data_IF_651291894231
#
_entry.id   IF_651291894231
#
_cell.length_a   1.000
_cell.length_b   1.000
_cell.length_c   1.000
_cell.angle_alpha   90.00
_cell.angle_beta   90.00
_cell.angle_gamma   90.00
#
_symmetry.space_group_name_H-M   'P 1'
#
loop_
_entity.id
_entity.type
_entity.pdbx_description
1 polymer ?
#
# COMPACT_ATOMS: atom_id res chain seq x y z
N UNK A 1 7.23 18.96 -92.79
CA UNK A 1 8.02 20.19 -93.12
C UNK A 1 7.51 20.57 -91.99
N UNK A 2 8.15 20.57 -90.21
CA UNK A 2 7.46 21.09 -89.29
C UNK A 2 7.69 22.97 -88.79
N UNK A 3 6.56 23.24 -89.14
CA UNK A 3 6.57 24.75 -88.94
C UNK A 3 6.80 25.05 -87.35
N UNK A 4 8.44 25.93 -87.05
CA UNK A 4 8.58 26.56 -85.87
C UNK A 4 7.29 27.33 -85.45
N UNK A 5 6.79 27.07 -84.82
CA UNK A 5 5.58 28.37 -83.83
C UNK A 5 7.09 29.21 -82.85
N UNK A 6 7.10 30.62 -83.17
CA UNK A 6 7.93 31.53 -82.20
C UNK A 6 8.17 31.10 -80.93
N UNK A 7 9.02 31.16 -80.30
CA UNK A 7 9.09 31.31 -78.54
C UNK A 7 8.53 33.20 -78.41
N UNK A 8 8.60 33.82 -78.83
CA UNK A 8 8.47 35.38 -79.36
C UNK A 8 7.13 35.62 -78.43
N UNK A 9 6.00 35.12 -78.36
CA UNK A 9 4.92 35.62 -78.22
C UNK A 9 4.65 34.80 -76.78
N UNK A 10 5.26 34.23 -76.07
CA UNK A 10 5.07 33.77 -74.88
C UNK A 10 6.04 34.28 -73.98
N UNK A 11 7.06 35.21 -74.01
CA UNK A 11 8.39 35.93 -73.14
C UNK A 11 7.31 37.16 -73.14
N UNK A 12 6.73 37.53 -74.31
CA UNK A 12 5.91 38.90 -74.09
C UNK A 12 4.91 38.89 -73.25
N UNK A 13 3.94 37.84 -73.11
CA UNK A 13 2.84 38.12 -72.21
C UNK A 13 3.16 37.41 -71.05
N UNK A 14 3.92 36.61 -70.75
CA UNK A 14 4.68 36.71 -69.49
C UNK A 14 5.26 37.72 -69.12
N UNK A 15 5.94 38.73 -69.95
CA UNK A 15 6.39 39.73 -69.40
C UNK A 15 5.46 41.08 -69.22
N UNK A 16 4.65 40.88 -69.59
CA UNK A 16 3.36 41.93 -69.29
C UNK A 16 2.27 41.58 -68.19
N UNK A 17 2.44 39.88 -67.92
CA UNK A 17 1.65 39.72 -66.31
C UNK A 17 2.43 39.81 -65.61
N UNK A 18 4.14 39.82 -65.66
CA UNK A 18 4.89 40.25 -64.73
C UNK A 18 4.80 41.52 -64.18
N UNK A 19 5.07 42.22 -65.26
CA UNK A 19 4.88 43.88 -65.08
C UNK A 19 3.30 44.35 -64.44
N UNK A 20 1.98 43.56 -65.33
CA UNK A 20 1.25 44.18 -64.46
C UNK A 20 0.83 43.45 -62.48
N UNK A 21 1.40 42.51 -62.15
CA UNK A 21 1.39 42.00 -60.86
C UNK A 21 2.17 43.20 -59.73
N UNK A 22 3.35 43.40 -60.67
CA UNK A 22 4.14 44.34 -59.84
C UNK A 22 3.59 45.76 -59.59
N UNK A 23 2.62 46.07 -60.81
CA UNK A 23 2.10 47.60 -60.47
C UNK A 23 0.92 47.58 -59.97
N UNK A 24 -0.22 46.23 -59.68
CA UNK A 24 -1.16 46.32 -58.73
C UNK A 24 -0.59 46.06 -57.46
N UNK A 25 0.34 45.10 -57.45
CA UNK A 25 1.36 44.58 -56.15
C UNK A 25 2.00 46.18 -55.55
N UNK A 26 2.60 47.17 -56.29
CA UNK A 26 3.08 48.59 -55.33
C UNK A 26 1.78 49.58 -55.54
N UNK A 27 1.19 49.31 -56.03
CA UNK A 27 -0.45 50.34 -55.48
C UNK A 27 -1.33 49.76 -54.57
N UNK A 28 -0.96 48.85 -54.16
CA UNK A 28 -1.75 48.53 -52.56
C UNK A 28 -1.17 48.64 -51.97
N UNK A 29 0.12 48.17 -51.71
CA UNK A 29 1.45 48.94 -50.57
C UNK A 29 1.49 50.54 -50.53
N UNK A 30 1.72 51.10 -51.53
CA UNK A 30 1.26 52.61 -51.58
C UNK A 30 -0.12 53.24 -50.69
N UNK A 31 -1.37 52.40 -51.69
CA UNK A 31 -2.02 52.91 -50.44
C UNK A 31 -2.29 52.49 -48.77
N UNK A 32 -2.01 51.30 -48.60
CA UNK A 32 -1.78 50.94 -47.51
C UNK A 32 -0.94 51.78 -46.32
N UNK A 33 0.38 52.11 -47.03
CA UNK A 33 1.16 53.00 -46.54
C UNK A 33 0.43 54.66 -46.08
N UNK A 34 -0.09 55.06 -47.19
CA UNK A 34 -0.59 56.18 -47.43
C UNK A 34 -1.95 56.33 -45.62
N UNK A 35 -2.65 55.14 -45.91
CA UNK A 35 -3.54 54.92 -44.73
C UNK A 35 -3.16 54.60 -43.45
N UNK A 36 -1.77 54.96 -43.05
CA UNK A 36 -1.08 55.71 -41.77
C UNK A 36 -0.46 53.33 -41.42
N UNK A 37 -1.02 52.33 -42.36
CA UNK A 37 -0.13 51.00 -41.67
C UNK A 37 1.01 51.12 -41.58
N UNK A 38 1.64 51.16 -40.38
CA UNK A 38 2.96 50.67 -40.57
C UNK A 38 3.59 49.55 -41.31
N UNK A 39 4.51 50.07 -42.20
CA UNK A 39 5.03 49.02 -43.23
C UNK A 39 5.68 47.87 -42.57
N UNK A 40 6.03 47.77 -41.34
CA UNK A 40 6.62 46.29 -40.54
C UNK A 40 5.64 45.29 -40.62
N UNK A 41 4.32 45.91 -40.76
CA UNK A 41 2.83 44.87 -40.57
C UNK A 41 2.61 44.37 -41.93
N UNK A 42 3.00 45.04 -43.16
CA UNK A 42 2.64 44.85 -44.62
C UNK A 42 3.69 43.72 -45.17
N UNK A 43 4.89 43.40 -44.17
CA UNK A 43 5.59 42.51 -44.08
C UNK A 43 5.28 40.89 -44.00
N UNK A 44 4.29 40.43 -44.86
CA UNK A 44 4.21 38.79 -44.68
C UNK A 44 5.09 38.14 -44.52
N UNK A 45 6.20 38.51 -44.46
CA UNK A 45 7.47 37.65 -44.27
C UNK A 45 7.44 37.46 -42.80
N UNK A 46 7.36 35.70 -42.02
CA UNK A 46 7.49 35.81 -41.14
C UNK A 46 8.01 36.68 -39.79
N UNK A 47 6.84 37.34 -39.31
CA UNK A 47 7.42 37.62 -38.36
C UNK A 47 7.33 36.15 -36.83
N UNK A 48 8.44 35.48 -36.93
CA UNK A 48 8.13 34.63 -35.93
C UNK A 48 8.17 35.34 -34.42
N UNK A 49 6.90 34.85 -33.82
CA UNK A 49 6.52 35.67 -32.58
C UNK A 49 7.48 35.28 -31.63
N UNK A 50 8.08 36.57 -31.14
CA UNK A 50 9.44 36.83 -30.15
C UNK A 50 8.79 35.63 -29.20
N UNK A 51 10.10 34.84 -29.34
CA UNK A 51 9.80 33.57 -28.28
C UNK A 51 10.25 34.15 -26.90
N UNK A 52 9.72 34.28 -25.90
CA UNK A 52 10.53 34.49 -24.37
C UNK A 52 11.44 33.40 -23.94
N UNK A 53 12.54 33.95 -23.39
CA UNK A 53 13.46 32.98 -23.00
C UNK A 53 12.86 32.09 -21.73
N UNK A 54 12.95 30.93 -22.12
CA UNK A 54 12.16 30.00 -21.52
C UNK A 54 13.04 28.45 -21.14
N UNK A 55 13.03 28.31 -19.78
CA UNK A 55 13.74 26.75 -19.37
C UNK A 55 12.24 26.01 -19.52
N UNK A 56 12.95 25.14 -20.17
CA UNK A 56 11.62 23.29 -20.80
C UNK A 56 11.56 22.77 -19.82
N UNK A 57 10.72 22.36 -18.97
CA UNK A 57 9.95 21.06 -18.41
C UNK A 57 9.28 20.08 -19.41
N UNK A 58 10.16 18.53 -19.66
CA UNK A 58 9.04 17.75 -20.03
C UNK A 58 8.22 17.53 -18.93
N UNK A 59 7.28 16.95 -20.06
CA UNK A 59 5.49 16.89 -19.13
C UNK A 59 5.13 16.03 -20.29
N UNK A 60 3.77 15.12 -19.96
CA UNK A 60 3.64 13.79 -20.30
C UNK A 60 2.47 14.67 -21.24
N UNK A 61 2.06 14.02 -22.81
CA UNK A 61 1.06 14.48 -23.39
C UNK A 61 -0.13 13.55 -23.25
N UNK A 62 -0.03 12.83 -22.47
CA UNK A 62 -1.38 11.24 -22.34
C UNK A 62 -1.15 11.17 -20.91
N UNK A 63 -2.88 10.90 -20.10
CA UNK A 63 -2.65 10.34 -18.61
C UNK A 63 -1.73 8.89 -18.67
N UNK A 64 -0.80 8.85 -17.64
CA UNK A 64 -0.09 7.70 -16.87
C UNK A 64 -0.95 6.74 -16.13
N UNK A 65 -0.73 5.84 -16.33
CA UNK A 65 -1.76 4.99 -15.27
C UNK A 65 -0.60 4.58 -13.99
N UNK A 66 -1.42 4.77 -12.96
CA UNK A 66 -0.64 4.41 -11.55
C UNK A 66 0.30 3.08 -11.85
N UNK A 67 1.84 3.22 -11.12
CA UNK A 67 2.39 1.85 -11.25
C UNK A 67 2.70 1.36 -12.91
N UNK A 68 2.60 2.25 -13.61
CA UNK A 68 2.94 2.36 -14.92
C UNK A 68 4.33 2.78 -15.18
N UNK A 69 5.13 2.12 -16.00
CA UNK A 69 6.65 2.38 -16.39
C UNK A 69 6.39 3.89 -17.43
N UNK A 70 6.45 4.93 -17.32
CA UNK A 70 6.55 6.11 -18.21
C UNK A 70 7.95 5.70 -19.70
N UNK A 71 6.80 5.63 -20.92
CA UNK A 71 7.46 5.56 -21.94
C UNK A 71 8.10 6.57 -22.78
N UNK A 72 8.89 6.84 -23.59
CA UNK A 72 8.67 8.31 -24.76
C UNK A 72 7.39 8.68 -25.12
N UNK A 73 6.91 7.31 -25.51
CA UNK A 73 5.26 7.53 -26.22
C UNK A 73 4.29 8.45 -25.32
N UNK A 74 4.65 8.54 -23.84
CA UNK A 74 3.73 8.85 -22.88
C UNK A 74 4.38 10.75 -23.25
N UNK A 75 5.20 10.90 -23.22
CA UNK A 75 5.89 12.54 -23.41
C UNK A 75 5.61 12.76 -24.49
N UNK A 76 5.81 11.63 -26.28
CA UNK A 76 5.38 12.73 -27.14
C UNK A 76 4.33 13.38 -27.42
N UNK A 77 4.61 14.72 -28.29
CA UNK A 77 3.02 14.85 -29.24
C UNK A 77 2.95 14.20 -30.63
N UNK A 78 1.95 13.23 -30.55
CA UNK A 78 1.59 12.61 -31.71
C UNK A 78 2.13 13.74 -33.18
N UNK A 79 1.47 15.02 -32.65
CA UNK A 79 1.41 15.90 -34.01
C UNK A 79 3.32 16.24 -34.60
N UNK A 80 4.15 16.23 -33.66
CA UNK A 80 5.48 17.11 -34.11
C UNK A 80 6.06 16.14 -34.11
N UNK A 81 6.32 14.60 -33.49
CA UNK A 81 6.86 13.93 -32.75
C UNK A 81 8.15 14.03 -31.69
N UNK A 82 7.97 15.46 -31.25
CA UNK A 82 8.65 15.81 -30.25
C UNK A 82 8.26 15.98 -28.87
N UNK A 83 9.32 15.58 -27.95
CA UNK A 83 8.51 15.63 -26.22
C UNK A 83 7.85 16.83 -26.02
N UNK A 84 6.79 17.02 -25.51
CA UNK A 84 5.95 18.03 -24.87
C UNK A 84 6.50 18.75 -23.56
N UNK A 85 6.79 19.33 -23.59
CA UNK A 85 7.22 20.45 -22.78
C UNK A 85 6.51 22.13 -22.55
N UNK A 86 6.52 22.09 -21.00
CA UNK A 86 5.95 23.51 -20.34
C UNK A 86 7.37 24.53 -20.18
N UNK A 87 7.18 25.63 -20.77
CA UNK A 87 8.08 26.87 -21.14
C UNK A 87 7.63 27.40 -19.51
N UNK A 88 8.75 27.75 -18.98
CA UNK A 88 9.15 28.30 -17.43
C UNK A 88 9.48 29.51 -18.19
N UNK A 89 8.98 30.54 -17.86
CA UNK A 89 9.56 31.94 -18.56
C UNK A 89 10.68 32.01 -17.23
N UNK A 90 12.04 32.83 -17.58
CA UNK A 90 13.14 32.78 -17.03
C UNK A 90 12.35 34.15 -15.92
N UNK A 91 11.98 35.06 -16.00
CA UNK A 91 10.63 35.98 -15.09
C UNK A 91 10.58 35.17 -13.77
N UNK A 92 10.08 34.01 -13.86
CA UNK A 92 9.59 33.03 -12.61
C UNK A 92 10.72 32.27 -12.07
N UNK A 93 11.64 32.09 -12.66
CA UNK A 93 12.87 30.84 -12.36
C UNK A 93 13.52 31.59 -10.83
N UNK A 94 13.66 32.64 -10.74
CA UNK A 94 14.30 33.75 -10.06
C UNK A 94 13.45 32.95 -8.34
N UNK A 95 14.10 32.55 -7.56
CA UNK A 95 13.36 31.81 -5.99
C UNK A 95 13.26 30.60 -6.14
N UNK A 96 13.07 30.58 -7.58
CA UNK A 96 12.99 28.72 -7.43
C UNK A 96 14.34 27.87 -7.09
N UNK A 97 14.33 26.81 -6.31
CA UNK A 97 15.26 25.69 -6.39
C UNK A 97 15.64 25.05 -7.63
N UNK A 98 16.86 25.42 -8.21
CA UNK A 98 18.08 24.77 -8.94
C UNK A 98 18.02 23.32 -8.31
N UNK A 99 18.31 22.36 -8.94
CA UNK A 99 19.55 21.24 -8.57
C UNK A 99 20.08 20.86 -9.38
N UNK A 100 21.51 20.65 -9.38
CA UNK A 100 22.17 20.26 -9.91
C UNK A 100 23.30 19.09 -9.28
N UNK A 101 24.20 18.69 -10.17
CA UNK A 101 24.81 17.37 -9.85
C UNK A 101 26.65 17.70 -9.28
N UNK A 102 26.72 17.97 -7.75
CA UNK A 102 27.85 18.24 -7.52
C UNK A 102 29.02 17.41 -7.66
N UNK A 103 30.24 17.89 -7.37
CA UNK A 103 31.61 17.05 -7.75
C UNK A 103 31.51 15.90 -6.80
N UNK A 104 31.39 15.39 -5.91
CA UNK A 104 30.68 14.74 -5.38
C UNK A 104 29.34 12.90 -5.78
N UNK A 105 28.83 13.69 -7.27
CA UNK A 105 27.77 13.06 -7.69
C UNK A 105 26.59 13.53 -6.96
N UNK A 106 26.47 14.12 -5.59
CA UNK A 106 25.62 14.53 -4.86
C UNK A 106 24.42 15.53 -5.46
N UNK A 107 23.22 15.04 -5.28
CA UNK A 107 22.61 16.25 -6.03
C UNK A 107 22.56 17.33 -4.93
N UNK A 108 22.89 18.61 -5.46
CA UNK A 108 23.06 20.27 -4.48
C UNK A 108 21.96 20.84 -5.20
N UNK A 109 20.89 21.56 -4.46
CA UNK A 109 19.79 21.99 -4.09
C UNK A 109 20.05 23.33 -3.71
N UNK A 110 19.61 24.36 -4.68
CA UNK A 110 19.94 25.60 -4.23
C UNK A 110 19.07 26.84 -5.10
N UNK A 111 18.53 27.78 -4.27
CA UNK A 111 17.63 28.84 -5.27
C UNK A 111 18.08 29.69 -5.90
N UNK A 112 18.07 29.99 -7.35
CA UNK A 112 18.25 30.70 -8.63
C UNK A 112 18.21 32.36 -7.89
N UNK A 113 19.13 33.03 -8.00
CA UNK A 113 19.16 34.46 -7.62
C UNK A 113 19.19 35.08 -9.09
N UNK A 114 19.65 34.65 -10.36
CA UNK A 114 19.52 35.48 -11.65
C UNK A 114 19.20 34.61 -12.48
N UNK A 115 18.64 34.64 -13.90
CA UNK A 115 18.66 33.72 -15.05
C UNK A 115 18.47 34.76 -16.07
N UNK A 116 19.17 34.48 -17.03
CA UNK A 116 19.48 35.62 -18.04
C UNK A 116 19.74 34.42 -19.38
N UNK A 117 19.28 35.44 -20.77
CA UNK A 117 19.54 34.74 -22.03
C UNK A 117 20.79 35.18 -22.45
N UNK A 118 22.53 34.33 -22.69
CA UNK A 118 23.29 34.53 -23.50
C UNK A 118 23.53 34.02 -24.48
N UNK A 119 24.25 34.81 -25.55
CA UNK A 119 24.52 33.60 -26.88
C UNK A 119 24.21 32.20 -26.76
N UNK A 120 25.49 31.90 -25.70
CA UNK A 120 25.17 30.54 -25.49
C UNK A 120 24.49 29.59 -25.09
N UNK A 121 23.05 30.25 -25.11
CA UNK A 121 21.81 29.92 -24.17
C UNK A 121 21.91 30.29 -22.60
N UNK A 122 20.85 29.83 -22.08
CA UNK A 122 19.98 30.01 -20.83
C UNK A 122 21.21 29.58 -19.59
N UNK A 123 21.84 31.34 -19.40
CA UNK A 123 22.51 31.01 -17.75
C UNK A 123 21.65 31.43 -16.67
N UNK A 124 22.37 30.71 -15.04
CA UNK A 124 21.39 30.50 -14.05
C UNK A 124 22.37 30.95 -13.20
N UNK A 125 22.45 32.17 -12.63
CA UNK A 125 23.41 32.41 -11.03
C UNK A 125 22.59 31.77 -9.97
N UNK A 126 22.92 31.11 -9.70
CA UNK A 126 22.44 30.66 -7.99
C UNK A 126 23.01 31.48 -6.42
N UNK A 127 22.60 31.30 -5.89
CA UNK A 127 22.62 32.51 -4.81
C UNK A 127 24.07 31.96 -3.74
N UNK A 128 24.62 31.00 -4.17
CA UNK A 128 26.24 30.52 -3.74
C UNK A 128 27.28 31.63 -5.02
N UNK A 129 26.28 32.41 -5.97
CA UNK A 129 27.36 32.81 -7.13
C UNK A 129 27.84 31.94 -8.39
N UNK A 130 27.97 30.36 -7.93
CA UNK A 130 27.57 29.59 -8.54
C UNK A 130 26.94 29.67 -10.22
N UNK A 131 27.77 29.95 -11.38
CA UNK A 131 26.60 30.06 -12.73
C UNK A 131 26.59 28.59 -13.38
N UNK A 132 25.40 28.41 -14.24
CA UNK A 132 25.26 27.18 -14.48
C UNK A 132 24.20 27.36 -15.63
N UNK A 133 24.48 26.46 -16.47
CA UNK A 133 23.99 26.35 -18.00
C UNK A 133 22.42 25.62 -17.75
N UNK A 134 21.66 25.78 -18.50
CA UNK A 134 20.30 25.00 -18.62
C UNK A 134 20.46 23.13 -18.74
N UNK A 135 21.87 23.06 -19.52
CA UNK A 135 22.50 21.82 -19.37
C UNK A 135 22.61 21.01 -18.41
N UNK A 136 23.08 21.79 -17.50
CA UNK A 136 23.32 20.93 -16.22
C UNK A 136 22.31 21.41 -15.25
N UNK A 137 21.52 21.57 -15.34
CA UNK A 137 20.23 21.77 -14.63
C UNK A 137 19.60 20.35 -14.74
N UNK A 138 19.26 19.76 -13.24
CA UNK A 138 18.97 18.40 -13.41
C UNK A 138 17.45 18.53 -12.84
N UNK A 139 17.11 19.80 -11.96
CA UNK A 139 15.79 19.66 -11.67
C UNK A 139 15.50 21.12 -11.29
N UNK A 140 14.53 22.23 -11.44
CA UNK A 140 13.92 22.99 -11.40
C UNK A 140 12.39 23.20 -10.45
N UNK A 141 12.66 23.70 -9.60
CA UNK A 141 11.28 23.82 -8.78
C UNK A 141 11.01 22.33 -8.21
N UNK A 142 11.81 21.47 -8.20
CA UNK A 142 11.72 19.67 -8.18
C UNK A 142 10.97 19.31 -9.16
N UNK A 143 11.30 19.29 -10.02
CA UNK A 143 10.77 19.10 -11.51
C UNK A 143 11.69 18.74 -11.92
N UNK A 144 11.73 17.23 -12.86
CA UNK A 144 13.06 17.27 -13.66
C UNK A 144 13.23 18.25 -14.92
N UNK A 145 14.57 18.32 -15.64
CA UNK A 145 14.43 18.96 -16.71
C UNK A 145 14.75 18.26 -17.73
N UNK A 146 15.02 16.96 -17.79
CA UNK A 146 15.30 16.22 -19.01
C UNK A 146 14.80 14.99 -18.87
N UNK A 147 14.41 14.73 -19.93
CA UNK A 147 13.49 13.46 -20.20
C UNK A 147 14.19 11.89 -19.81
N UNK A 148 15.45 12.22 -19.95
CA UNK A 148 16.11 10.91 -19.92
C UNK A 148 15.89 10.35 -17.71
N UNK A 149 15.76 11.45 -17.34
CA UNK A 149 15.63 11.46 -16.10
C UNK A 149 14.40 10.74 -15.21
N UNK A 150 13.96 10.38 -16.69
CA UNK A 150 12.18 10.09 -15.93
C UNK A 150 11.70 9.09 -17.14
N UNK A 151 11.88 9.12 -18.48
CA UNK A 151 11.69 7.36 -19.40
C UNK A 151 12.54 6.28 -18.48
N UNK A 152 11.69 5.69 -17.83
CA UNK A 152 12.11 4.42 -17.69
C UNK A 152 11.56 4.16 -16.07
N UNK A 153 11.14 5.46 -15.30
CA UNK A 153 10.88 5.28 -14.57
C UNK A 153 9.66 4.96 -13.66
N UNK A 154 8.57 4.44 -12.90
CA UNK A 154 7.52 3.91 -12.21
C UNK A 154 6.69 5.00 -11.40
N UNK A 155 5.61 5.41 -11.94
CA UNK A 155 4.99 6.32 -11.29
C UNK A 155 4.37 6.18 -9.94
N UNK A 156 4.24 6.78 -9.29
CA UNK A 156 3.15 6.43 -7.82
C UNK A 156 1.76 6.47 -7.75
N UNK A 157 1.50 7.05 -8.37
CA UNK A 157 -0.19 7.81 -8.79
C UNK A 157 -0.45 8.05 -10.00
N UNK A 158 -1.51 8.12 -10.44
CA UNK A 158 -2.14 7.96 -11.99
C UNK A 158 -1.84 10.25 -12.41
N UNK A 159 -1.42 10.08 -13.03
CA UNK A 159 -0.60 11.36 -13.41
C UNK A 159 -1.41 11.79 -14.72
N UNK A 160 -2.48 13.22 -14.29
CA UNK A 160 -3.04 13.42 -15.49
C UNK A 160 -1.89 14.45 -16.88
N UNK A 161 -2.55 14.29 -17.94
CA UNK A 161 -1.70 15.18 -18.92
C UNK A 161 -1.49 16.93 -18.76
N UNK A 162 0.00 17.14 -19.23
CA UNK A 162 -0.14 18.48 -19.04
C UNK A 162 0.92 19.15 -17.71
N UNK A 163 1.19 17.89 -17.02
CA UNK A 163 2.18 18.11 -15.78
C UNK A 163 3.79 18.02 -15.95
N UNK A 164 4.52 18.46 -15.55
CA UNK A 164 5.71 18.50 -15.07
C UNK A 164 5.99 17.24 -14.26
N UNK A 165 7.05 16.26 -14.04
CA UNK A 165 7.39 15.30 -13.62
C UNK A 165 8.21 15.60 -12.01
N UNK A 166 8.06 15.11 -10.89
CA UNK A 166 9.20 15.75 -10.01
C UNK A 166 9.14 14.13 -9.42
N UNK A 167 10.38 14.12 -8.37
CA UNK A 167 10.94 13.26 -7.70
C UNK A 167 9.75 12.25 -6.91
N UNK A 168 8.78 13.00 -6.17
CA UNK A 168 7.98 12.15 -5.71
C UNK A 168 6.63 12.02 -6.21
N UNK A 169 6.77 11.78 -7.77
CA UNK A 169 5.92 11.26 -8.45
C UNK A 169 6.30 9.50 -8.85
N UNK A 170 7.12 9.44 -8.36
CA UNK A 170 8.35 7.92 -9.05
C UNK A 170 8.36 7.36 -7.97
N UNK A 171 8.52 5.97 -7.55
CA UNK A 171 9.17 5.04 -7.04
C UNK A 171 10.44 5.01 -7.38
N UNK A 172 11.92 4.47 -5.97
CA UNK A 172 12.74 4.52 -6.22
C UNK A 172 13.61 3.72 -8.08
N UNK A 173 14.66 4.56 -8.26
CA UNK A 173 15.02 3.98 -9.71
C UNK A 173 15.44 2.04 -9.28
N UNK A 174 14.95 2.08 -10.53
CA UNK A 174 14.65 0.43 -10.45
C UNK A 174 13.94 -0.64 -10.03
N UNK A 175 12.21 -0.26 -9.62
CA UNK A 175 11.26 -0.51 -9.11
C UNK A 175 10.69 -1.07 -10.52
N UNK A 176 10.19 -2.45 -10.26
CA UNK A 176 9.49 -3.22 -11.50
C UNK A 176 7.90 -2.52 -11.35
N UNK A 177 7.78 -2.97 -12.89
CA UNK A 177 6.29 -1.73 -13.35
C UNK A 177 5.33 -2.77 -12.44
N UNK A 178 4.07 -2.57 -12.50
CA UNK A 178 2.86 -2.71 -12.05
C UNK A 178 2.77 -3.01 -10.33
N UNK A 179 2.09 -3.57 -10.38
CA UNK A 179 1.32 -3.90 -8.73
C UNK A 179 2.58 -4.52 -8.08
N UNK A 180 3.62 -5.94 -8.41
CA UNK A 180 4.87 -5.87 -7.86
C UNK A 180 5.63 -5.16 -7.42
N UNK A 181 6.06 -4.08 -8.11
CA UNK A 181 6.94 -3.29 -7.74
C UNK A 181 6.14 -1.80 -6.81
N UNK A 182 4.95 -1.89 -6.48
CA UNK A 182 3.90 -0.84 -6.04
C UNK A 182 3.80 -1.28 -4.70
N UNK A 183 4.36 -2.81 -4.65
CA UNK A 183 4.07 -3.94 -3.64
C UNK A 183 5.07 -3.44 -2.07
N UNK A 184 4.95 -2.93 -1.10
CA UNK A 184 6.02 -2.59 -0.53
C UNK A 184 6.74 -3.66 0.26
N UNK A 185 8.15 -3.70 0.99
CA UNK A 185 8.61 -4.71 1.42
C UNK A 185 7.82 -5.66 2.77
N UNK A 186 8.44 -6.85 2.76
CA UNK A 186 7.39 -7.59 3.38
C UNK A 186 6.45 -7.87 3.68
N UNK A 187 5.24 -7.21 2.39
CA UNK A 187 3.73 -7.27 2.26
C UNK A 187 3.60 -8.30 0.67
N UNK A 188 1.89 -8.75 1.08
CA UNK A 188 1.70 -9.23 -0.28
C UNK A 188 0.26 -8.69 -1.20
N UNK A 189 0.74 -8.44 -2.30
CA UNK A 189 -0.56 -7.73 -2.89
C UNK A 189 -1.74 -8.92 -2.71
N UNK A 190 -2.56 -8.57 -2.17
CA UNK A 190 -4.19 -9.84 -2.52
C UNK A 190 -5.17 -8.30 -3.19
N UNK A 191 -5.67 -9.41 -4.29
CA UNK A 191 -6.79 -9.02 -5.09
C UNK A 191 -8.14 -9.66 -4.34
N UNK A 192 -9.19 -8.75 -3.89
CA UNK A 192 -9.92 -8.77 -2.81
C UNK A 192 -11.43 -8.23 -3.82
N UNK A 193 -12.34 -9.10 -3.60
CA UNK A 193 -13.64 -8.34 -4.16
C UNK A 193 -14.15 -7.59 -3.14
N UNK A 194 -14.70 -6.74 -3.89
CA UNK A 194 -15.20 -5.25 -2.66
C UNK A 194 -16.89 -5.35 -2.18
N UNK A 195 -17.30 -6.55 -2.82
CA UNK A 195 -18.52 -7.24 -2.17
C UNK A 195 -18.48 -7.96 -0.82
N UNK A 196 -17.16 -8.61 -0.23
CA UNK A 196 -16.86 -9.39 1.16
C UNK A 196 -16.01 -8.10 2.26
N UNK A 197 -15.91 -6.55 1.47
CA UNK A 197 -15.24 -5.80 1.96
C UNK A 197 -16.22 -4.32 2.46
N UNK A 198 -16.39 -4.30 3.70
CA UNK A 198 -17.36 -2.86 4.05
C UNK A 198 -16.52 -2.09 3.96
N UNK A 199 -17.46 -0.81 3.72
CA UNK A 199 -16.54 0.56 3.37
C UNK A 199 -15.64 0.50 2.65
N UNK A 200 -15.20 -0.29 1.69
CA UNK A 200 -13.89 -0.04 0.79
C UNK A 200 -14.38 0.79 0.00
N UNK A 201 -15.77 1.35 -0.54
CA UNK A 201 -15.68 1.86 -1.59
C UNK A 201 -14.77 3.66 -1.63
N UNK A 202 -14.78 3.98 -0.45
CA UNK A 202 -14.33 5.30 0.43
C UNK A 202 -13.16 6.00 0.13
N UNK A 203 -12.31 4.93 0.23
CA UNK A 203 -10.72 4.48 0.56
C UNK A 203 -9.72 5.24 -0.55
N UNK A 204 -8.89 5.77 -0.24
CA UNK A 204 -7.96 6.29 -1.80
C UNK A 204 -6.46 5.26 -1.63
N UNK A 205 -6.19 5.66 -3.05
CA UNK A 205 -5.19 4.56 -3.23
C UNK A 205 -3.88 5.57 -1.91
N UNK A 206 -3.20 4.27 -1.60
CA UNK A 206 -2.23 4.88 -0.84
C UNK A 206 -2.88 5.03 0.93
N UNK A 207 -3.75 4.99 0.92
CA UNK A 207 -4.34 4.56 2.56
C UNK A 207 -3.52 3.83 2.56
N UNK A 208 -3.50 3.51 4.73
CA UNK A 208 -3.48 2.86 5.14
C UNK A 208 -4.50 2.33 5.86
N UNK A 209 -4.90 1.14 6.14
CA UNK A 209 -6.33 0.21 6.47
C UNK A 209 -5.81 -0.51 7.91
N UNK A 210 -6.69 -1.17 8.42
CA UNK A 210 -7.14 -2.45 9.28
C UNK A 210 -8.29 -3.01 8.90
N UNK A 211 -8.12 -4.56 8.50
CA UNK A 211 -9.10 -5.58 8.45
C UNK A 211 -9.39 -6.08 9.63
N UNK A 212 -11.12 -6.05 9.73
CA UNK A 212 -11.85 -6.33 10.93
C UNK A 212 -12.65 -7.14 10.26
N UNK A 213 -12.33 -8.79 10.38
CA UNK A 213 -13.55 -9.85 10.01
C UNK A 213 -14.93 -9.59 11.33
N UNK A 214 -15.91 -10.20 11.02
CA UNK A 214 -17.17 -10.46 11.53
C UNK A 214 -16.94 -12.03 11.47
N UNK A 215 -16.59 -13.06 12.54
CA UNK A 215 -16.48 -14.19 12.34
C UNK A 215 -17.98 -14.86 13.34
N UNK A 216 -19.06 -15.57 12.36
CA UNK A 216 -19.98 -16.41 13.39
C UNK A 216 -19.67 -17.36 14.31
N UNK A 217 -20.23 -17.15 15.45
CA UNK A 217 -19.12 -18.26 16.95
C UNK A 217 -19.32 -19.53 16.17
N UNK A 218 -20.02 -20.60 15.73
CA UNK A 218 -19.73 -21.56 15.45
C UNK A 218 -18.70 -21.54 14.49
N UNK A 219 -18.71 -20.60 13.36
CA UNK A 219 -17.09 -20.79 12.74
C UNK A 219 -15.90 -20.03 13.01
N UNK A 220 -15.55 -19.78 14.59
CA UNK A 220 -14.68 -19.24 14.87
C UNK A 220 -13.76 -20.61 15.67
N UNK A 221 -13.89 -21.29 16.13
CA UNK A 221 -12.94 -22.83 16.31
C UNK A 221 -12.45 -23.00 14.96
N UNK A 222 -13.40 -23.05 14.13
CA UNK A 222 -12.14 -23.21 12.29
C UNK A 222 -11.38 -22.05 11.46
N UNK A 223 -11.80 -20.91 12.26
CA UNK A 223 -10.89 -19.83 11.87
C UNK A 223 -9.61 -19.97 12.69
N UNK A 224 -9.53 -19.94 13.90
CA UNK A 224 -8.76 -19.83 14.70
C UNK A 224 -7.53 -21.48 14.48
N UNK A 225 -7.73 -22.52 14.38
CA UNK A 225 -7.06 -23.67 13.71
C UNK A 225 -6.60 -23.47 12.60
N UNK A 226 -7.55 -22.52 11.59
CA UNK A 226 -6.53 -22.11 10.60
C UNK A 226 -5.61 -21.12 10.39
N UNK A 227 -5.51 -20.08 10.99
CA UNK A 227 -4.70 -19.08 11.62
C UNK A 227 -3.53 -19.47 12.72
N UNK A 228 -3.10 -20.79 12.54
CA UNK A 228 -2.24 -21.33 13.70
C UNK A 228 -2.00 -20.77 15.08
N UNK A 229 -3.62 -20.41 15.53
CA UNK A 229 -3.98 -20.85 16.92
C UNK A 229 -3.84 -22.54 16.96
N UNK A 230 -3.37 -23.04 17.06
CA UNK A 230 -3.31 -24.40 17.47
C UNK A 230 -3.85 -24.95 18.90
N UNK A 231 -5.25 -24.73 19.12
CA UNK A 231 -5.98 -24.91 20.08
C UNK A 231 -6.62 -26.60 19.66
N UNK A 232 -5.81 -27.40 20.45
CA UNK A 232 -6.77 -28.66 20.22
C UNK A 232 -7.49 -28.82 21.35
N UNK A 233 -9.33 -28.84 20.76
CA UNK A 233 -10.18 -29.42 21.33
C UNK A 233 -10.24 -29.26 22.64
N UNK A 234 -10.46 -27.76 23.08
CA UNK A 234 -11.15 -27.91 24.63
C UNK A 234 -13.23 -27.30 24.33
N UNK A 235 -13.62 -28.80 24.00
CA UNK A 235 -14.74 -28.38 24.15
C UNK A 235 -15.35 -27.09 25.02
N UNK A 236 -16.05 -26.13 24.08
CA UNK A 236 -17.11 -25.59 24.90
C UNK A 236 -18.43 -25.82 25.02
N UNK A 237 -18.51 -26.32 26.19
CA UNK A 237 -19.92 -26.98 26.53
C UNK A 237 -20.42 -25.83 25.83
N UNK A 238 -21.54 -26.16 24.74
CA UNK A 238 -22.60 -25.27 24.36
C UNK A 238 -23.64 -26.04 25.48
N UNK A 239 -24.18 -25.35 26.05
CA UNK A 239 -25.52 -25.15 27.02
C UNK A 239 -26.51 -25.65 26.04
N UNK A 240 -26.89 -26.95 25.81
CA UNK A 240 -27.70 -27.37 24.77
C UNK A 240 -29.38 -27.06 25.09
N UNK A 241 -29.47 -26.05 25.67
CA UNK A 241 -30.42 -25.30 25.95
C UNK A 241 -31.25 -24.25 25.73
N UNK A 242 -30.79 -23.79 24.53
CA UNK A 242 -31.20 -22.30 24.10
C UNK A 242 -31.32 -22.53 22.39
N UNK A 243 -32.27 -22.48 21.91
CA UNK A 243 -33.18 -22.70 20.65
C UNK A 243 -32.03 -21.48 19.41
N UNK A 244 -32.25 -23.03 18.72
CA UNK A 244 -31.05 -22.83 17.17
C UNK A 244 -31.19 -21.39 16.21
N UNK A 245 -32.41 -20.72 16.80
CA UNK A 245 -32.57 -19.54 15.97
C UNK A 245 -31.85 -18.09 15.84
N UNK A 246 -31.23 -17.85 17.31
CA UNK A 246 -30.72 -17.02 17.95
C UNK A 246 -28.69 -17.08 17.98
N UNK A 247 -28.67 -18.21 17.48
CA UNK A 247 -26.81 -18.51 17.31
C UNK A 247 -26.33 -18.20 16.18
N UNK A 248 -27.29 -17.86 15.41
CA UNK A 248 -26.34 -18.06 13.32
C UNK A 248 -26.44 -16.02 13.91
N UNK A 249 -26.40 -15.69 14.27
CA UNK A 249 -26.43 -13.95 14.64
C UNK A 249 -25.54 -13.72 15.07
N UNK A 250 -25.04 -14.48 16.48
CA UNK A 250 -24.15 -13.58 17.01
C UNK A 250 -22.75 -14.02 16.30
N UNK A 251 -21.77 -12.89 16.13
CA UNK A 251 -20.62 -12.67 15.43
C UNK A 251 -19.72 -12.19 16.37
N UNK A 252 -18.38 -12.54 16.40
CA UNK A 252 -17.43 -11.80 17.06
C UNK A 252 -16.35 -11.06 15.80
N UNK A 253 -16.05 -10.20 16.61
CA UNK A 253 -15.17 -9.12 15.55
C UNK A 253 -13.62 -9.98 15.92
N UNK A 254 -12.94 -10.08 14.98
CA UNK A 254 -11.37 -10.49 14.86
C UNK A 254 -10.90 -9.69 14.03
N UNK A 255 -9.67 -8.90 14.03
CA UNK A 255 -8.26 -8.08 13.37
C UNK A 255 -7.88 -9.51 12.86
N UNK A 256 -7.62 -8.83 11.34
CA UNK A 256 -6.98 -9.94 10.02
C UNK A 256 -6.10 -9.41 9.68
N UNK A 257 -5.75 -8.44 9.56
CA UNK A 257 -4.85 -7.27 9.05
C UNK A 257 -4.61 -6.14 9.38
N UNK A 258 -2.90 -5.84 9.61
CA UNK A 258 -2.87 -4.04 10.04
C UNK A 258 -2.25 -3.51 8.94
N UNK A 259 -2.28 -2.19 9.55
CA UNK A 259 -1.32 -1.44 8.37
C UNK A 259 -1.31 -2.02 6.75
N UNK A 260 -2.28 -2.31 6.33
CA UNK A 260 -2.60 -2.60 4.91
C UNK A 260 -2.94 -1.84 4.04
N UNK A 261 -1.61 -1.45 3.04
CA UNK A 261 -1.99 -0.19 2.17
C UNK A 261 -2.98 -0.58 0.93
N UNK A 262 -4.23 0.31 0.32
CA UNK A 262 -4.40 0.20 -0.53
C UNK A 262 -3.57 0.62 -1.61
N UNK A 263 -3.40 -0.47 -2.80
CA UNK A 263 -2.68 -0.48 -4.06
C UNK A 263 -3.38 0.01 -5.53
N UNK A 264 -4.72 -0.54 -5.24
CA UNK A 264 -5.50 -0.19 -6.43
C UNK A 264 -6.88 -0.29 -5.39
N UNK A 265 -7.68 0.97 -5.83
CA UNK A 265 -8.81 1.18 -5.13
C UNK A 265 -9.74 0.45 -5.83
N UNK A 266 -11.42 0.53 -5.61
CA UNK A 266 -12.24 -0.54 -6.20
C UNK A 266 -12.69 -0.45 -7.65
N UNK A 267 -12.04 -0.95 -8.40
CA UNK A 267 -12.31 -1.09 -10.01
C UNK A 267 -13.15 -1.91 -10.88
N UNK A 268 -14.12 -1.91 -11.52
CA UNK A 268 -15.13 -2.63 -12.33
C UNK A 268 -14.60 -3.12 -12.91
N UNK A 269 -14.21 -4.56 -13.75
CA UNK A 269 -13.72 -5.32 -14.69
C UNK A 269 -15.34 -6.48 -15.16
N UNK A 270 -15.41 -6.35 -16.41
CA UNK A 270 -16.34 -7.42 -17.18
C UNK A 270 -15.60 -8.50 -17.11
N UNK A 271 -16.49 -9.47 -16.28
CA UNK A 271 -16.20 -11.22 -16.34
C UNK A 271 -17.27 -11.72 -16.76
N UNK A 272 -16.67 -12.39 -18.22
CA UNK A 272 -17.60 -13.16 -18.93
C UNK A 272 -17.92 -14.76 -18.28
N UNK A 273 -19.31 -14.53 -17.09
CA UNK A 273 -19.55 -16.48 -16.82
C UNK A 273 -20.32 -16.99 -17.75
N UNK A 274 -20.46 -17.98 -18.37
CA UNK A 274 -21.06 -19.24 -19.09
C UNK A 274 -22.24 -19.84 -18.39
N UNK A 275 -23.48 -19.37 -18.52
CA UNK A 275 -24.65 -20.31 -18.24
C UNK A 275 -25.04 -21.04 -19.47
N UNK A 276 -25.10 -22.61 -19.37
CA UNK A 276 -25.65 -23.25 -19.63
C UNK A 276 -27.06 -24.02 -19.22
N UNK A 277 -28.20 -23.48 -19.81
CA UNK A 277 -29.50 -24.11 -19.76
C UNK A 277 -30.20 -25.36 -20.45
N UNK A 278 -30.60 -26.64 -19.79
CA UNK A 278 -30.66 -28.01 -21.10
C UNK A 278 -32.26 -27.23 -22.42
N UNK A 279 -32.57 -26.07 -21.70
CA UNK A 279 -34.07 -25.61 -22.61
C UNK A 279 -33.59 -24.14 -23.46
N UNK A 280 -32.27 -23.64 -22.77
CA UNK A 280 -32.07 -22.27 -23.38
C UNK A 280 -30.25 -22.04 -24.45
N UNK A 281 -29.68 -23.22 -24.14
CA UNK A 281 -28.36 -23.62 -24.76
C UNK A 281 -27.38 -22.64 -23.97
N UNK A 282 -26.25 -22.31 -24.35
CA UNK A 282 -24.76 -21.88 -23.77
C UNK A 282 -25.11 -20.29 -23.86
N UNK A 283 -25.81 -19.42 -22.65
CA UNK A 283 -25.33 -18.28 -22.66
C UNK A 283 -24.08 -17.32 -22.29
N UNK A 284 -23.52 -17.00 -22.96
CA UNK A 284 -22.34 -15.84 -22.28
C UNK A 284 -23.47 -14.66 -21.10
N UNK A 285 -23.36 -14.63 -20.26
CA UNK A 285 -23.59 -13.57 -18.93
C UNK A 285 -22.20 -12.58 -18.43
N UNK A 286 -22.00 -11.15 -19.08
CA UNK A 286 -21.52 -10.22 -18.73
C UNK A 286 -21.54 -9.57 -17.53
N UNK A 287 -20.82 -10.44 -16.22
CA UNK A 287 -21.36 -9.84 -15.09
C UNK A 287 -20.41 -8.66 -14.68
N UNK A 288 -20.78 -7.47 -14.27
CA UNK A 288 -19.31 -6.93 -13.28
C UNK A 288 -19.25 -7.12 -12.04
N UNK A 289 -17.72 -7.20 -12.06
CA UNK A 289 -16.88 -7.78 -10.72
C UNK A 289 -16.34 -6.89 -10.34
N UNK A 290 -16.49 -6.31 -8.64
CA UNK A 290 -15.67 -5.11 -8.46
C UNK A 290 -14.40 -5.51 -7.58
N UNK A 291 -13.08 -5.45 -7.79
CA UNK A 291 -11.82 -5.60 -7.10
C UNK A 291 -11.12 -4.60 -6.55
N UNK A 292 -10.29 -5.02 -5.25
CA UNK A 292 -9.81 -3.85 -4.92
C UNK A 292 -8.41 -4.89 -4.45
N UNK A 293 -7.61 -4.09 -5.03
CA UNK A 293 -6.24 -4.52 -4.42
C UNK A 293 -5.38 -3.51 -3.20
N UNK A 294 -4.74 -4.94 -2.18
CA UNK A 294 -4.57 -4.37 -1.13
C UNK A 294 -2.82 -4.95 -0.70
N UNK A 295 -2.27 -4.11 -0.21
CA UNK A 295 -0.44 -4.65 0.00
C UNK A 295 -0.82 -5.09 1.65
N UNK A 296 -0.98 -6.68 1.91
CA UNK A 296 -1.23 -7.03 3.42
C UNK A 296 0.30 -7.91 4.00
N UNK A 297 0.69 -7.65 5.18
CA UNK A 297 1.67 -8.17 5.77
C UNK A 297 1.58 -9.75 5.43
N UNK A 298 2.81 -10.17 4.53
CA UNK A 298 2.90 -11.74 5.06
C UNK A 298 2.47 -12.67 5.39
N UNK A 299 2.42 -12.19 6.69
CA UNK A 299 2.06 -13.36 8.33
C UNK A 299 0.21 -13.28 8.11
N UNK A 300 -0.08 -11.90 7.67
CA UNK A 300 -1.67 -11.63 7.44
C UNK A 300 -2.47 -12.29 7.03
N UNK A 301 -1.55 -12.77 5.98
CA UNK A 301 -2.20 -13.28 4.30
C UNK A 301 -3.00 -14.23 4.46
N UNK A 302 -3.03 -15.38 5.73
CA UNK A 302 -3.47 -16.83 6.03
C UNK A 302 -4.82 -16.38 6.91
N UNK A 303 -4.93 -15.30 7.44
CA UNK A 303 -5.75 -14.82 8.34
C UNK A 303 -7.10 -14.15 7.42
N UNK A 304 -6.71 -13.10 6.80
CA UNK A 304 -7.38 -12.71 5.74
C UNK A 304 -8.54 -13.64 4.74
N UNK A 305 -7.53 -14.39 4.04
CA UNK A 305 -7.96 -15.48 3.36
C UNK A 305 -9.09 -16.88 4.29
N UNK A 306 -8.75 -16.59 5.32
CA UNK A 306 -9.67 -17.56 6.00
C UNK A 306 -10.89 -17.22 6.56
N UNK A 307 -10.54 -15.72 6.99
CA UNK A 307 -11.93 -14.84 6.71
C UNK A 307 -12.77 -15.04 6.02
N UNK A 308 -12.00 -15.17 4.44
CA UNK A 308 -13.00 -14.80 3.47
C UNK A 308 -13.48 -16.10 3.06
N UNK A 309 -12.88 -17.10 2.98
CA UNK A 309 -13.24 -18.85 2.78
C UNK A 309 -14.50 -19.02 3.82
N UNK A 310 -14.64 -18.23 5.02
CA UNK A 310 -15.70 -18.45 5.79
C UNK A 310 -16.87 -17.73 5.71
N UNK A 311 -16.87 -17.40 4.29
CA UNK A 311 -18.08 -16.01 3.87
C UNK A 311 -17.83 -14.92 5.31
N UNK A 312 -17.12 -14.72 6.09
CA UNK A 312 -17.14 -13.68 7.29
C UNK A 312 -17.18 -12.25 6.06
N UNK A 313 -17.90 -11.14 6.79
CA UNK A 313 -18.34 -9.75 6.06
C UNK A 313 -16.72 -8.95 7.03
N UNK A 314 -15.88 -8.61 5.96
CA UNK A 314 -14.92 -7.75 6.43
C UNK A 314 -14.41 -6.46 6.49
N UNK A 315 -15.04 -5.73 7.62
CA UNK A 315 -15.10 -4.52 7.59
C UNK A 315 -13.59 -3.65 7.80
N UNK A 316 -14.00 -2.94 6.99
CA UNK A 316 -12.51 -1.84 6.55
C UNK A 316 -12.08 -0.55 7.56
N UNK A 317 -11.33 -0.50 8.03
CA UNK A 317 -10.95 0.59 9.09
C UNK A 317 -9.81 1.58 8.33
N UNK A 318 -9.95 2.81 8.43
CA UNK A 318 -9.34 3.74 8.23
C UNK A 318 -8.04 4.10 9.02
N UNK A 319 -6.85 4.35 8.75
CA UNK A 319 -5.40 4.93 9.91
C UNK A 319 -5.96 6.48 9.53
N UNK A 320 -5.39 6.71 10.48
CA UNK A 320 -5.18 8.33 11.01
C UNK A 320 -3.42 8.54 10.06
N UNK A 321 -3.75 9.01 9.18
CA UNK A 321 -2.18 9.21 8.23
C UNK A 321 -1.56 10.41 8.74
N UNK A 322 -1.82 11.18 10.39
CA UNK A 322 -0.66 11.71 10.75
C UNK A 322 0.44 10.95 11.17
N UNK A 323 1.92 12.03 10.79
CA UNK A 323 3.15 11.09 11.40
C UNK A 323 3.09 11.15 13.03
N UNK A 324 2.88 9.88 13.26
CA UNK A 324 3.09 9.25 14.31
C UNK A 324 4.34 9.63 15.31
N UNK A 325 4.39 10.68 15.94
CA UNK A 325 5.20 11.37 17.20
C UNK A 325 6.16 10.04 17.98
N UNK A 326 6.88 9.40 17.85
CA UNK A 326 7.06 7.93 18.19
C UNK A 326 6.20 6.86 18.90
N UNK A 327 5.98 5.96 18.75
CA UNK A 327 4.93 4.82 18.88
C UNK A 327 5.52 5.03 20.54
N UNK A 328 5.15 5.44 21.25
CA UNK A 328 4.53 5.87 22.63
C UNK A 328 4.58 4.44 23.57
N UNK A 329 5.37 3.62 23.54
CA UNK A 329 4.82 2.71 24.95
C UNK A 329 4.28 3.45 25.58
N UNK A 330 2.73 3.00 25.71
CA UNK A 330 2.21 3.80 26.68
C UNK A 330 2.68 4.01 27.96
N UNK A 331 2.80 5.24 28.27
CA UNK A 331 3.98 5.98 29.27
C UNK A 331 3.38 5.34 30.53
N UNK A 332 4.25 4.72 31.16
CA UNK A 332 3.71 4.27 32.31
C UNK A 332 3.95 5.11 33.51
N UNK A 333 3.11 5.45 34.10
CA UNK A 333 3.18 6.80 35.15
C UNK A 333 4.19 6.23 36.21
N UNK A 334 5.23 6.90 37.03
CA UNK A 334 6.09 6.73 37.34
C UNK A 334 5.61 6.02 39.16
N UNK A 335 6.33 4.80 39.33
CA UNK A 335 6.19 3.77 40.02
C UNK A 335 4.41 2.99 39.73
N UNK A 336 3.96 2.76 38.72
CA UNK A 336 3.68 1.51 38.17
C UNK A 336 4.36 0.65 37.16
N UNK A 337 4.40 -0.80 37.12
CA UNK A 337 5.09 -1.43 36.09
C UNK A 337 3.59 -2.13 35.12
N UNK A 338 3.70 -2.07 34.05
CA UNK A 338 2.92 -2.50 33.21
C UNK A 338 3.47 -4.43 33.03
N UNK A 339 2.18 -5.26 33.41
CA UNK A 339 2.05 -6.30 33.58
C UNK A 339 1.51 -6.78 32.27
N UNK A 340 2.19 -7.57 31.54
CA UNK A 340 1.59 -8.58 30.43
C UNK A 340 0.56 -9.70 31.26
N UNK A 341 -1.26 -9.57 30.17
CA UNK A 341 -2.24 -10.22 30.66
C UNK A 341 -2.46 -11.22 29.33
N UNK A 342 -2.61 -12.40 30.10
CA UNK A 342 -3.18 -13.07 28.72
C UNK A 342 -4.37 -12.76 27.57
N UNK A 343 -4.08 -12.38 26.44
CA UNK A 343 -5.59 -12.00 25.81
C UNK A 343 -6.36 -13.21 25.41
N UNK A 344 -5.73 -14.61 25.77
CA UNK A 344 -6.98 -16.26 25.57
C UNK A 344 -6.12 -16.95 26.70
N UNK A 345 -7.20 -17.46 26.92
CA UNK A 345 -6.79 -18.83 28.32
C UNK A 345 -5.49 -19.45 27.04
N UNK A 346 -4.59 -19.76 28.38
CA UNK A 346 -3.24 -20.43 28.20
C UNK A 346 -3.21 -21.77 28.47
N UNK A 347 -3.23 -23.38 28.09
CA UNK A 347 -3.51 -24.30 28.04
C UNK A 347 -2.38 -25.12 28.55
N UNK A 348 -2.21 -25.85 29.71
CA UNK A 348 -1.47 -26.29 29.97
C UNK A 348 -0.30 -26.87 29.07
N UNK A 349 0.60 -27.22 29.70
CA UNK A 349 2.02 -27.68 28.63
C UNK A 349 2.23 -27.37 27.16
N UNK A 350 1.18 -26.23 26.42
CA UNK A 350 1.79 -25.36 25.63
C UNK A 350 2.79 -24.00 25.72
N UNK A 351 3.56 -24.14 24.47
CA UNK A 351 4.13 -22.74 24.46
C UNK A 351 4.11 -22.00 24.49
N UNK A 352 4.20 -20.96 25.43
CA UNK A 352 3.65 -19.60 25.22
C UNK A 352 4.00 -18.22 24.23
N UNK A 353 3.21 -17.86 23.59
CA UNK A 353 4.03 -17.34 22.17
C UNK A 353 3.43 -15.67 22.48
N UNK A 354 4.03 -14.69 21.90
CA UNK A 354 4.06 -13.55 21.90
C UNK A 354 2.52 -13.26 21.53
N UNK A 355 2.04 -13.86 21.06
CA UNK A 355 0.54 -13.77 19.95
C UNK A 355 -0.38 -13.87 20.98
N UNK A 356 0.14 -14.37 22.48
CA UNK A 356 -0.84 -15.15 23.26
C UNK A 356 -1.54 -14.34 24.02
N UNK A 357 -0.74 -13.15 24.22
CA UNK A 357 -0.76 -11.72 24.99
C UNK A 357 -1.33 -10.65 24.53
N UNK A 358 -1.79 -10.38 22.50
CA UNK A 358 -2.41 -9.96 22.14
C UNK A 358 -4.00 -10.22 22.44
N UNK A 359 -4.04 -8.62 21.99
CA UNK A 359 -5.68 -8.78 22.35
C UNK A 359 -6.66 -9.01 20.85
N UNK A 360 -7.35 -10.32 21.00
CA UNK A 360 -7.57 -10.70 19.34
C UNK A 360 -8.40 -9.74 18.19
N UNK A 361 -9.06 -8.14 18.96
CA UNK A 361 -9.90 -7.47 18.53
C UNK A 361 -9.01 -6.13 18.16
N UNK A 362 -7.62 -6.65 18.63
CA UNK A 362 -7.10 -5.04 18.31
C UNK A 362 -5.45 -4.83 18.27
N UNK A 363 -5.23 -6.85 18.59
CA UNK A 363 -3.56 -7.41 18.63
C UNK A 363 -2.44 -5.75 19.17
N UNK A 364 -2.81 -5.76 19.98
CA UNK A 364 -2.23 -5.22 21.00
C UNK A 364 -1.75 -6.16 22.35
N UNK A 365 -0.43 -5.90 22.79
CA UNK A 365 -0.41 -6.56 24.27
C UNK A 365 -1.44 -6.28 25.05
N UNK A 366 -2.17 -7.21 25.98
CA UNK A 366 -2.82 -6.49 26.78
C UNK A 366 -1.78 -6.27 28.31
N UNK A 367 -1.78 -5.10 28.71
CA UNK A 367 -0.48 -5.18 30.13
C UNK A 367 -1.65 -4.32 30.56
N UNK A 368 -1.74 -4.90 32.33
CA UNK A 368 -2.08 -3.80 33.33
C UNK A 368 -1.08 -3.14 33.52
N UNK A 369 -1.76 -1.38 34.39
CA UNK A 369 -0.55 -1.18 34.75
C UNK A 369 -0.63 -1.05 35.97
N UNK A 370 -0.49 -2.15 37.14
CA UNK A 370 -0.14 -2.34 38.87
C UNK A 370 1.37 -1.74 39.58
N UNK A 371 1.23 -1.05 40.82
CA UNK A 371 2.12 -0.45 41.33
C UNK A 371 3.15 -1.58 41.68
N UNK A 372 4.41 -0.98 41.44
CA UNK A 372 5.88 -2.40 41.82
C UNK A 372 5.60 -3.42 42.47
N UNK A 373 5.23 -2.50 43.86
CA UNK A 373 5.17 -3.96 45.28
C UNK A 373 4.22 -4.70 45.02
N UNK A 374 2.99 -4.42 44.31
CA UNK A 374 1.90 -5.37 44.32
C UNK A 374 2.39 -6.81 43.74
N UNK A 375 3.32 -5.72 42.24
CA UNK A 375 3.67 -7.28 41.08
C UNK A 375 4.71 -7.84 41.61
N UNK A 376 5.28 -7.49 42.69
CA UNK A 376 6.33 -8.46 43.41
C UNK A 376 5.90 -9.29 44.61
N UNK A 377 5.17 -8.40 45.23
CA UNK A 377 4.54 -9.62 46.17
C UNK A 377 3.44 -10.70 46.27
N UNK A 378 2.96 -10.07 44.88
CA UNK A 378 2.67 -11.18 43.96
C UNK A 378 3.26 -12.34 43.37
N UNK A 379 4.35 -12.13 43.04
CA UNK A 379 5.20 -12.92 42.42
C UNK A 379 4.99 -12.96 40.89
N UNK A 380 4.18 -11.90 40.04
CA UNK A 380 4.08 -11.47 39.10
C UNK A 380 5.04 -10.94 37.80
N UNK A 381 4.92 -12.29 36.78
CA UNK A 381 6.14 -11.78 35.95
C UNK A 381 5.66 -10.61 34.87
N UNK A 382 6.48 -9.81 35.33
CA UNK A 382 5.97 -8.18 34.47
C UNK A 382 7.07 -8.29 33.04
N UNK A 383 8.07 -8.68 32.71
CA UNK A 383 8.00 -8.94 31.35
C UNK A 383 8.18 -10.01 30.70
N UNK A 384 7.32 -9.73 29.31
CA UNK A 384 7.28 -10.31 28.61
C UNK A 384 8.21 -11.20 27.99
N UNK A 385 9.07 -10.95 27.56
CA UNK A 385 10.56 -11.79 27.07
C UNK A 385 10.70 -13.15 27.90
N UNK A 386 10.38 -12.90 29.35
CA UNK A 386 10.60 -14.07 30.61
C UNK A 386 9.36 -15.25 30.20
N UNK A 387 8.18 -14.74 29.67
CA UNK A 387 7.09 -15.81 29.24
C UNK A 387 6.95 -16.46 28.01
N UNK A 388 7.34 -15.72 27.09
CA UNK A 388 7.70 -16.46 25.24
C UNK A 388 8.27 -17.83 25.66
N UNK A 389 7.87 -18.84 25.10
CA UNK A 389 8.77 -19.60 25.23
C UNK A 389 8.52 -20.74 26.20
N UNK A 390 8.34 -19.82 27.24
CA UNK A 390 7.71 -20.96 28.37
C UNK A 390 6.80 -21.40 28.27
N UNK A 391 6.23 -22.74 29.50
CA UNK A 391 4.97 -23.56 28.93
C UNK A 391 3.78 -23.25 30.88
N UNK A 392 3.11 -23.62 30.51
CA UNK A 392 2.17 -23.69 31.68
C UNK A 392 2.45 -24.50 32.20
N UNK A 393 2.26 -24.90 33.84
CA UNK A 393 1.79 -25.86 34.21
C UNK A 393 0.49 -26.42 34.22
N UNK A 394 -0.77 -25.41 34.27
CA UNK A 394 -1.60 -25.90 34.16
C UNK A 394 -2.49 -24.73 33.51
N UNK A 395 -3.85 -24.83 32.79
CA UNK A 395 -4.49 -23.85 32.34
C UNK A 395 -4.62 -22.49 32.65
N UNK A 396 -3.93 -21.41 32.30
CA UNK A 396 -4.29 -20.16 32.82
C UNK A 396 -5.60 -19.61 32.03
N UNK A 397 -6.17 -18.84 32.88
CA UNK A 397 -7.57 -18.01 32.44
C UNK A 397 -6.47 -17.08 31.66
N UNK A 398 -7.37 -16.43 30.72
CA UNK A 398 -7.35 -15.12 29.99
C UNK A 398 -7.35 -14.01 30.97
N UNK A 399 -6.66 -13.00 30.71
CA UNK A 399 -6.77 -11.75 31.96
C UNK A 399 -6.23 -11.68 33.32
N UNK A 400 -5.84 -12.53 33.52
CA UNK A 400 -5.10 -12.91 34.82
C UNK A 400 -3.62 -12.97 34.51
N UNK A 401 -2.78 -11.89 35.51
CA UNK A 401 -1.12 -11.75 35.46
C UNK A 401 -0.85 -13.42 35.86
N UNK A 402 0.22 -13.61 35.05
CA UNK A 402 0.92 -14.92 34.92
C UNK A 402 2.01 -15.17 36.21
N UNK A 403 2.32 -16.10 37.02
CA UNK A 403 2.93 -16.52 38.28
C UNK A 403 3.91 -17.13 37.78
N UNK A 404 5.55 -17.06 38.39
CA UNK A 404 6.47 -17.56 38.40
C UNK A 404 6.27 -18.98 38.21
N UNK A 405 5.34 -19.41 39.33
CA UNK A 405 5.01 -20.64 40.12
C UNK A 405 4.27 -21.24 39.07
N UNK A 406 3.02 -20.48 38.02
CA UNK A 406 2.56 -20.90 37.26
C UNK A 406 3.20 -22.10 36.37
N UNK A 407 4.49 -21.38 36.17
CA UNK A 407 5.29 -22.36 34.99
C UNK A 407 6.31 -23.27 34.70
N UNK A 408 6.03 -24.03 33.99
CA UNK A 408 7.54 -24.80 34.12
C UNK A 408 8.66 -24.69 34.11
N UNK A 409 9.37 -25.27 34.88
CA UNK A 409 10.69 -24.52 34.83
C UNK A 409 11.80 -24.17 33.10
N UNK A 410 12.45 -23.44 33.40
CA UNK A 410 13.18 -23.10 31.56
C UNK A 410 13.70 -23.90 31.28
N UNK A 411 13.66 -23.93 29.98
CA UNK A 411 14.43 -25.30 28.91
C UNK A 411 13.60 -26.36 29.04
N UNK A 412 12.13 -26.46 29.85
CA UNK A 412 11.24 -27.77 29.15
C UNK A 412 10.54 -27.78 28.45
N UNK A 413 10.65 -28.90 27.23
CA UNK A 413 9.88 -28.90 26.36
C UNK A 413 8.45 -29.06 26.25
N UNK A 414 7.75 -28.95 25.21
CA UNK A 414 6.14 -28.27 24.80
C UNK A 414 5.33 -30.25 24.90
N UNK A 415 4.40 -30.31 25.69
CA UNK A 415 4.35 -31.56 25.54
C UNK A 415 3.31 -32.17 26.81
N UNK A 416 2.74 -33.26 26.89
CA UNK A 416 2.76 -33.96 28.39
C UNK A 416 3.66 -34.77 28.94
N UNK A 417 4.46 -35.15 27.95
CA UNK A 417 5.87 -35.79 28.42
C UNK A 417 6.84 -35.04 29.04
N UNK A 418 6.58 -33.88 29.31
CA UNK A 418 7.50 -32.67 30.32
C UNK A 418 6.88 -32.30 31.16
N UNK A 419 5.64 -33.13 31.42
CA UNK A 419 4.85 -33.01 32.92
C UNK A 419 5.09 -33.83 33.67
N UNK A 420 5.41 -35.24 33.03
CA UNK A 420 6.32 -36.16 33.81
C UNK A 420 7.08 -36.60 34.58
N UNK A 421 7.11 -36.35 35.98
CA UNK A 421 8.23 -36.80 36.56
C UNK A 421 9.53 -37.83 35.79
N UNK A 422 10.78 -37.49 36.59
CA UNK A 422 11.59 -38.83 36.37
C UNK A 422 11.09 -39.99 37.06
N UNK A 423 11.39 -41.12 36.11
CA UNK A 423 11.05 -42.35 36.99
C UNK A 423 9.47 -43.33 36.86
N UNK A 424 8.75 -41.81 36.47
CA UNK A 424 6.85 -42.24 36.13
C UNK A 424 6.58 -42.27 34.31
N UNK A 425 5.89 -42.96 34.22
CA UNK A 425 5.43 -43.23 33.42
C UNK A 425 3.73 -42.49 33.23
N UNK A 426 3.76 -41.80 32.50
CA UNK A 426 2.30 -41.64 31.98
C UNK A 426 1.41 -42.24 30.94
N UNK A 427 0.11 -42.54 31.55
CA UNK A 427 -0.87 -43.60 30.99
C UNK A 427 -2.17 -42.80 31.26
N UNK A 428 -2.93 -42.78 30.05
CA UNK A 428 -4.42 -41.92 29.78
C UNK A 428 -5.64 -43.08 30.07
N UNK A 429 -6.10 -42.69 31.21
CA UNK A 429 -7.15 -43.55 32.07
C UNK A 429 -8.25 -43.24 31.19
N UNK A 430 -9.76 -44.16 31.15
CA UNK A 430 -11.01 -44.03 30.97
C UNK A 430 -11.49 -43.08 32.28
N UNK A 431 -11.92 -41.96 32.49
CA UNK A 431 -12.89 -41.44 33.41
C UNK A 431 -13.90 -42.38 33.57
N UNK A 432 -14.66 -43.37 32.75
CA UNK A 432 -15.85 -44.00 32.93
C UNK A 432 -15.42 -45.22 34.06
N UNK A 433 -14.54 -45.48 34.20
CA UNK A 433 -13.92 -46.38 35.19
C UNK A 433 -13.14 -46.15 36.90
N UNK A 434 -13.39 -44.62 36.69
CA UNK A 434 -12.84 -43.88 37.80
C UNK A 434 -13.96 -43.34 38.52
N UNK A 435 -14.13 -43.81 39.83
CA UNK A 435 -15.25 -43.31 40.77
C UNK A 435 -14.33 -42.28 41.41
N UNK A 436 -14.76 -40.83 41.62
CA UNK A 436 -14.62 -40.10 42.00
C UNK A 436 -13.68 -38.96 41.11
N UNK A 437 -13.37 -39.25 39.83
CA UNK A 437 -12.58 -38.14 38.70
C UNK A 437 -12.75 -36.66 38.56
N UNK A 438 -13.92 -36.54 38.83
CA UNK A 438 -14.56 -35.17 39.19
C UNK A 438 -14.08 -34.34 40.27
N UNK A 439 -13.44 -34.76 41.26
CA UNK A 439 -12.95 -34.37 42.10
C UNK A 439 -11.84 -33.68 42.23
N UNK A 440 -11.25 -33.99 41.16
CA UNK A 440 -9.50 -34.10 41.23
C UNK A 440 -9.23 -32.35 41.34
N UNK A 441 -8.41 -31.91 41.93
CA UNK A 441 -7.93 -30.66 41.69
C UNK A 441 -6.29 -31.00 41.19
N UNK A 442 -5.59 -29.78 40.32
CA UNK A 442 -4.72 -30.10 39.57
C UNK A 442 -3.36 -29.76 41.07
N UNK A 443 -2.46 -30.58 41.18
CA UNK A 443 -1.67 -30.46 42.28
C UNK A 443 -1.61 -31.65 43.52
N UNK A 444 -3.11 -32.38 43.48
CA UNK A 444 -3.44 -33.76 44.48
C UNK A 444 -2.56 -34.49 44.28
N UNK A 445 -1.73 -35.01 45.35
CA UNK A 445 -1.89 -36.18 45.48
C UNK A 445 -2.92 -36.84 45.77
N UNK A 446 -2.48 -38.40 44.51
CA UNK A 446 -3.43 -39.37 44.55
C UNK A 446 -3.07 -40.72 44.82
N UNK A 447 -3.90 -41.88 45.37
CA UNK A 447 -3.58 -42.92 45.42
C UNK A 447 -4.66 -43.70 44.44
N UNK A 448 -4.35 -44.92 44.08
CA UNK A 448 -5.49 -45.82 42.89
C UNK A 448 -5.35 -47.19 43.47
N UNK A 449 -6.97 -47.42 44.15
CA UNK A 449 -6.96 -48.26 44.49
C UNK A 449 -7.67 -49.08 43.68
N UNK A 450 -7.14 -50.19 43.12
CA UNK A 450 -8.21 -50.95 41.98
C UNK A 450 -8.91 -52.00 43.10
N UNK A 451 -10.26 -52.19 43.06
CA UNK A 451 -11.17 -53.25 43.39
C UNK A 451 -11.62 -54.39 42.09
N UNK A 452 -11.48 -55.17 42.65
CA UNK A 452 -11.78 -56.49 41.51
C UNK A 452 -13.30 -56.70 42.13
N UNK A 453 -13.97 -56.33 41.08
CA UNK A 453 -15.63 -57.45 41.66
C UNK A 453 -15.77 -58.53 40.78
N UNK A 454 -15.31 -59.62 41.70
CA UNK A 454 -16.12 -60.72 41.52
C UNK A 454 -17.84 -60.80 41.23
N UNK A 455 -17.88 -61.01 39.93
CA UNK A 455 -19.56 -60.86 39.62
C UNK A 455 -19.91 -61.06 38.23
N UNK A 456 -19.53 -61.93 37.60
CA UNK A 456 -20.28 -62.42 36.35
C UNK A 456 -19.76 -63.68 35.49
N UNK A 457 -19.89 -64.70 35.51
CA UNK A 457 -19.62 -65.56 34.60
C UNK A 457 -21.13 -65.40 33.84
#
# INVERSE_FOLDING_TARGET
MQKHKSSFVFVKILLTLVLGTFVIGSGIVATLWAAGMPIEKIAFWNTEPERVAAITLPMNWKPIEAYAKVKRDDLQDPRTGQINRIEVPLTSVVGMSASIVGPEGELVSQPVKLAEETEDGILLQLQDETIITQEQLVKLGGAFTQSSDIIGRVVKKDKSPGFAFAETNFFERGTPSGLAGATPTGMRAMTLKADQLAGVHRISMGEQIDLVANIPLQKLNRFERSTGSRLPAAELVVDAGRSDRAQDSETTARLVARQAIVLTPVVKRVSTETSASLSQGKKLLSVPVEEVVLAVAAEDVAAVTAALELGATVNVLVRSGRPTSDESTPTVPGGMVAVPIPGQTLLAYQTIRTSSFEDPATAYIRTINVPTETAENSNWVTDLSQLVGRIPRHDLSATVPIRKEDLMPPGTAPGLSAATPPGRVLFFLDPEGLIGANAFEFGQHLDLVASRTTGQS
#
